data_IF_301133957714
#
_entry.id   IF_301133957714
#
_cell.length_a   1.000
_cell.length_b   1.000
_cell.length_c   1.000
_cell.angle_alpha   90.00
_cell.angle_beta   90.00
_cell.angle_gamma   90.00
#
_symmetry.space_group_name_H-M   'P 1'
#
loop_
_entity.id
_entity.type
_entity.pdbx_description
1 polymer ?
#
# COMPACT_ATOMS: atom_id res chain seq x y z
N UNK A 1 -11.99 0.03 6.78
CA UNK A 1 -12.30 1.12 7.49
C UNK A 1 -10.85 1.29 8.40
N UNK A 2 -10.42 2.46 8.32
CA UNK A 2 -9.69 2.70 9.20
C UNK A 2 -10.16 2.76 10.43
N UNK A 3 -9.52 2.40 11.65
CA UNK A 3 -10.39 2.88 13.22
C UNK A 3 -9.66 4.20 13.53
N UNK A 4 -10.89 5.15 13.16
CA UNK A 4 -10.81 6.58 13.84
C UNK A 4 -11.59 6.76 15.26
N UNK A 5 -10.39 6.46 16.41
CA UNK A 5 -10.69 6.77 17.44
C UNK A 5 -11.96 8.09 17.73
N UNK A 6 -13.15 8.13 18.50
CA UNK A 6 -14.11 9.30 18.78
C UNK A 6 -13.20 10.36 19.25
N UNK A 7 -12.31 10.18 20.25
CA UNK A 7 -11.58 11.17 21.02
C UNK A 7 -9.93 10.93 20.33
N UNK A 8 -9.56 11.34 19.38
CA UNK A 8 -7.95 10.93 19.28
C UNK A 8 -6.77 10.80 20.33
N UNK A 9 -7.07 11.49 21.23
CA UNK A 9 -5.92 11.55 22.37
C UNK A 9 -6.08 10.08 22.99
N UNK A 10 -6.56 9.26 23.09
CA UNK A 10 -7.28 8.16 23.25
C UNK A 10 -6.17 6.79 22.57
N UNK A 11 -5.83 7.20 21.44
CA UNK A 11 -5.06 6.85 20.86
C UNK A 11 -3.32 6.47 20.77
N UNK A 12 -2.85 7.57 22.12
CA UNK A 12 -1.56 7.84 22.50
C UNK A 12 -1.75 7.72 23.76
N UNK A 13 -3.27 7.64 24.73
CA UNK A 13 -3.20 7.48 26.02
C UNK A 13 -3.06 5.78 26.48
N UNK A 14 -3.57 5.20 25.18
CA UNK A 14 -3.59 3.20 25.50
C UNK A 14 -2.27 2.81 25.57
N UNK A 15 -0.99 3.14 24.25
CA UNK A 15 0.21 3.18 24.46
C UNK A 15 0.91 3.60 25.41
N UNK A 16 0.76 4.62 26.33
CA UNK A 16 1.51 5.34 27.12
C UNK A 16 1.26 4.63 28.70
N UNK A 17 0.18 3.46 29.23
CA UNK A 17 -0.73 2.79 29.68
C UNK A 17 0.20 1.54 29.52
N UNK A 18 -0.17 1.10 28.23
CA UNK A 18 0.05 -0.31 28.23
C UNK A 18 1.78 0.09 28.74
N UNK A 19 2.65 0.62 28.25
CA UNK A 19 4.39 0.79 28.46
C UNK A 19 4.50 1.05 29.68
N UNK A 20 3.85 1.88 30.51
CA UNK A 20 4.20 2.10 32.22
C UNK A 20 3.54 0.87 32.71
N UNK A 21 2.44 0.11 32.75
CA UNK A 21 2.13 -0.81 33.15
C UNK A 21 3.21 -2.27 33.02
N UNK A 22 3.09 -2.56 31.68
CA UNK A 22 4.43 -3.59 31.54
C UNK A 22 5.58 -3.33 31.96
N UNK A 23 6.48 -1.55 31.87
CA UNK A 23 7.86 -1.78 32.29
C UNK A 23 7.82 -1.36 33.71
N UNK A 24 6.93 -0.28 34.56
CA UNK A 24 7.44 0.04 35.99
C UNK A 24 6.74 -1.34 36.64
N UNK A 25 5.37 -1.66 35.92
CA UNK A 25 4.85 -2.54 37.06
C UNK A 25 5.75 -4.11 37.26
N UNK A 26 5.87 -4.37 35.89
CA UNK A 26 7.46 -5.69 36.19
C UNK A 26 8.64 -5.36 36.78
N UNK A 27 8.82 -4.31 36.54
CA UNK A 27 9.95 -3.80 37.32
C UNK A 27 9.85 -3.37 38.93
N UNK A 28 9.06 -3.45 39.25
CA UNK A 28 8.77 -2.93 40.78
C UNK A 28 8.34 -4.13 41.25
N UNK A 29 7.35 -4.90 41.09
CA UNK A 29 7.20 -6.13 41.62
C UNK A 29 8.07 -7.35 41.33
N UNK A 30 8.94 -7.37 39.91
CA UNK A 30 9.44 -9.00 39.39
C UNK A 30 10.93 -8.62 39.45
N UNK A 31 11.34 -8.00 38.55
CA UNK A 31 12.56 -7.92 38.08
C UNK A 31 13.85 -7.47 39.11
N UNK A 32 12.96 -5.66 40.10
CA UNK A 32 13.83 -5.63 41.12
C UNK A 32 14.60 -6.73 41.61
N UNK A 33 13.87 -7.97 41.66
CA UNK A 33 13.91 -8.85 43.22
C UNK A 33 15.04 -9.64 42.86
N UNK A 34 14.96 -10.44 41.07
CA UNK A 34 15.28 -11.46 40.79
C UNK A 34 16.28 -11.33 39.58
N UNK A 35 16.50 -9.33 39.14
CA UNK A 35 17.82 -9.25 38.60
C UNK A 35 18.64 -8.29 39.22
N UNK A 36 20.01 -8.45 38.53
CA UNK A 36 21.21 -7.94 39.18
C UNK A 36 20.67 -5.85 39.06
N UNK A 37 21.66 -5.22 39.94
CA UNK A 37 21.52 -3.52 39.12
C UNK A 37 22.14 -3.35 37.48
N UNK A 38 22.83 -4.20 37.28
CA UNK A 38 23.36 -3.52 36.25
C UNK A 38 22.03 -4.23 35.10
N UNK A 39 21.73 -5.20 35.33
CA UNK A 39 20.68 -5.64 34.07
C UNK A 39 19.04 -4.70 34.56
N UNK A 40 18.81 -4.51 35.63
CA UNK A 40 17.94 -3.48 35.96
C UNK A 40 18.11 -1.75 35.11
N UNK A 41 19.53 -1.39 35.25
CA UNK A 41 19.57 -0.30 34.54
C UNK A 41 19.50 -0.91 33.08
N UNK A 42 19.90 -1.37 32.42
CA UNK A 42 19.83 -1.56 30.99
C UNK A 42 18.41 -1.86 30.46
N UNK A 43 17.23 -2.70 31.60
CA UNK A 43 16.40 -2.88 31.22
C UNK A 43 15.90 -1.27 31.17
N UNK A 44 15.78 -0.49 32.58
CA UNK A 44 15.41 0.84 32.37
C UNK A 44 15.79 1.91 31.03
N UNK A 45 17.08 1.89 31.01
CA UNK A 45 17.24 2.23 29.61
C UNK A 45 16.93 1.94 28.04
N UNK A 46 16.15 0.74 27.78
CA UNK A 46 15.59 0.15 27.21
C UNK A 46 13.62 0.72 26.87
N UNK A 47 13.58 0.89 28.05
CA UNK A 47 12.25 1.47 28.57
C UNK A 47 12.42 2.86 28.24
N UNK A 48 13.29 3.88 28.11
CA UNK A 48 13.85 5.40 27.46
C UNK A 48 14.06 5.35 26.75
N UNK A 49 14.68 4.27 25.51
CA UNK A 49 14.72 4.27 24.39
C UNK A 49 13.34 4.24 23.86
N UNK A 50 12.06 3.50 24.12
CA UNK A 50 10.79 3.52 24.05
C UNK A 50 9.98 4.37 24.06
N UNK A 51 10.16 5.31 25.48
CA UNK A 51 9.81 6.33 25.27
C UNK A 51 9.93 7.55 24.85
N UNK A 52 11.51 7.71 24.08
CA UNK A 52 12.41 8.71 23.51
C UNK A 52 11.65 8.15 22.20
N UNK A 53 11.64 7.06 21.19
CA UNK A 53 11.62 7.00 20.15
C UNK A 53 9.60 7.14 19.60
N UNK A 54 9.23 6.45 20.92
CA UNK A 54 7.77 6.82 20.31
C UNK A 54 7.14 8.75 20.52
N UNK A 55 7.90 9.23 21.54
CA UNK A 55 7.98 10.86 21.57
C UNK A 55 8.28 11.09 20.25
N UNK A 56 9.26 10.60 19.30
CA UNK A 56 9.70 11.57 18.19
C UNK A 56 8.83 10.63 17.10
N UNK A 57 7.85 9.80 17.00
CA UNK A 57 7.15 9.56 16.14
C UNK A 57 5.85 9.80 16.39
N UNK A 58 5.17 10.68 17.27
CA UNK A 58 4.21 11.35 17.55
C UNK A 58 4.40 12.65 16.83
N UNK A 59 5.88 13.13 17.46
CA UNK A 59 5.90 14.87 17.06
C UNK A 59 6.59 14.93 15.76
N UNK A 60 7.20 14.14 15.24
CA UNK A 60 7.85 14.28 13.67
C UNK A 60 6.82 14.71 12.98
N UNK A 61 7.20 15.59 12.16
CA UNK A 61 6.18 15.95 10.83
C UNK A 61 6.49 14.70 9.83
N UNK A 62 5.47 14.02 9.18
CA UNK A 62 5.64 12.78 8.27
C UNK A 62 5.82 13.62 6.74
N UNK A 63 6.27 14.33 6.04
CA UNK A 63 6.69 15.02 5.39
C UNK A 63 5.46 15.88 4.26
N UNK A 64 5.67 17.08 4.44
CA UNK A 64 4.85 17.88 3.75
C UNK A 64 5.52 17.96 1.83
N UNK A 65 4.71 18.28 1.30
CA UNK A 65 5.15 18.52 -0.35
C UNK A 65 5.54 19.79 -0.22
N UNK A 66 6.36 20.13 -1.09
CA UNK A 66 6.80 21.41 -1.20
C UNK A 66 5.85 22.55 -2.01
N UNK A 67 5.47 23.72 -1.42
CA UNK A 67 4.36 24.47 -2.05
C UNK A 67 4.42 24.55 -3.17
N UNK A 68 3.79 24.33 -4.14
CA UNK A 68 3.73 25.50 -5.84
C UNK A 68 4.58 24.51 -6.30
N UNK A 69 4.25 22.73 -6.11
CA UNK A 69 4.44 21.44 -6.79
C UNK A 69 4.26 21.23 -8.45
N UNK A 70 5.15 21.31 -9.53
CA UNK A 70 4.54 21.03 -10.52
C UNK A 70 5.01 19.86 -11.13
N UNK A 71 4.30 18.63 -11.67
CA UNK A 71 4.63 17.62 -11.67
C UNK A 71 6.03 17.36 -13.12
N UNK A 72 6.50 16.45 -13.67
CA UNK A 72 7.66 16.43 -14.23
C UNK A 72 7.01 15.36 -15.65
N UNK A 73 6.91 16.09 -16.64
CA UNK A 73 6.68 15.37 -17.81
C UNK A 73 6.50 13.88 -17.94
N UNK A 74 5.84 13.03 -17.95
CA UNK A 74 6.00 11.64 -17.67
C UNK A 74 4.78 11.08 -16.37
N UNK A 75 4.96 11.97 -15.55
CA UNK A 75 3.91 11.64 -14.26
C UNK A 75 2.74 12.00 -13.96
N UNK A 76 1.95 11.21 -13.18
CA UNK A 76 0.54 11.30 -12.87
C UNK A 76 0.24 13.34 -12.37
N UNK A 77 -0.52 13.51 -13.03
CA UNK A 77 -0.91 15.27 -12.38
C UNK A 77 -1.61 14.76 -11.45
N UNK A 78 -1.96 14.36 -10.10
CA UNK A 78 -2.46 14.76 -9.32
C UNK A 78 -2.83 15.61 -8.69
N UNK A 79 -4.00 16.70 -8.55
CA UNK A 79 -4.50 17.55 -7.97
C UNK A 79 -4.91 17.02 -6.40
N UNK A 80 -4.57 17.90 -5.25
CA UNK A 80 -5.38 17.59 -4.37
C UNK A 80 -5.92 19.17 -3.99
N UNK A 81 -7.57 19.01 -4.05
CA UNK A 81 -8.55 19.95 -3.80
C UNK A 81 -8.64 20.85 -2.39
N UNK A 82 -7.96 19.93 -1.28
CA UNK A 82 -8.05 20.40 -0.44
C UNK A 82 -6.93 21.55 0.53
N UNK A 83 -5.74 20.74 -0.50
CA UNK A 83 -4.43 21.32 -0.62
C UNK A 83 -3.89 22.23 -1.39
N UNK A 84 -4.62 22.78 -2.27
CA UNK A 84 -4.47 23.35 -3.73
C UNK A 84 -3.39 23.30 -3.95
N UNK A 85 -2.59 21.81 -4.11
CA UNK A 85 -1.46 21.63 -5.10
C UNK A 85 -1.35 20.60 -5.28
N UNK A 86 -0.25 19.87 -6.17
CA UNK A 86 0.06 19.28 -6.81
C UNK A 86 0.06 17.74 -5.81
N UNK A 87 -0.23 16.83 -6.05
CA UNK A 87 0.18 16.08 -5.28
C UNK A 87 1.72 14.96 -6.11
N UNK A 88 2.98 15.18 -5.01
CA UNK A 88 4.67 14.51 -5.89
C UNK A 88 3.83 13.15 -6.19
N UNK A 89 4.81 12.32 -6.72
CA UNK A 89 4.85 10.97 -6.80
C UNK A 89 4.44 10.25 -4.85
N UNK A 90 3.83 9.28 -5.16
CA UNK A 90 4.03 8.56 -3.65
C UNK A 90 2.97 9.29 -2.72
N UNK A 91 2.61 10.65 -3.14
CA UNK A 91 1.83 11.16 -2.16
C UNK A 91 0.46 10.98 -1.70
N UNK A 92 -0.14 11.21 -0.81
CA UNK A 92 -1.80 11.02 -0.53
C UNK A 92 -2.12 11.91 0.54
N UNK A 93 -3.48 12.45 0.32
CA UNK A 93 -3.77 13.13 1.22
C UNK A 93 -4.49 12.48 2.48
N UNK A 94 -3.97 12.81 4.06
CA UNK A 94 -4.93 12.27 5.08
C UNK A 94 -5.66 12.96 5.60
N UNK A 95 -6.76 12.55 5.57
CA UNK A 95 -7.78 13.27 5.94
C UNK A 95 -8.22 13.74 7.52
N UNK A 96 -7.56 12.68 8.29
CA UNK A 96 -7.58 13.25 10.00
C UNK A 96 -6.53 14.17 9.63
N UNK A 97 -4.93 13.68 9.15
CA UNK A 97 -4.45 15.06 9.57
C UNK A 97 -4.05 16.13 8.85
N UNK A 98 -5.68 16.38 7.96
CA UNK A 98 -6.02 17.14 6.74
C UNK A 98 -4.62 17.75 6.08
N UNK A 99 -3.80 16.92 5.31
CA UNK A 99 -2.71 17.47 4.72
C UNK A 99 -2.18 16.22 3.42
N UNK A 100 -1.15 17.16 2.96
CA UNK A 100 -0.79 15.61 1.84
C UNK A 100 0.35 15.54 2.45
N UNK A 101 0.91 14.25 2.63
CA UNK A 101 1.70 13.38 3.19
C UNK A 101 2.65 13.04 2.08
N UNK A 102 4.22 13.02 1.89
CA UNK A 102 4.82 12.58 1.28
C UNK A 102 5.04 11.12 1.47
N UNK A 103 5.53 10.33 0.67
CA UNK A 103 5.30 8.63 0.73
C UNK A 103 4.73 8.15 1.73
N UNK A 104 3.18 8.81 1.69
CA UNK A 104 2.56 7.82 3.34
C UNK A 104 2.66 6.93 3.39
N UNK A 105 2.56 6.23 3.91
CA UNK A 105 2.39 4.68 4.58
C UNK A 105 0.87 4.51 5.43
N UNK A 106 0.48 5.01 6.09
CA UNK A 106 -1.03 5.01 6.68
C UNK A 106 -0.47 6.01 7.97
N UNK A 107 -2.31 6.14 8.13
CA UNK A 107 -2.48 7.21 9.71
C UNK A 107 -2.49 6.05 10.94
N UNK A 108 -1.44 6.13 11.58
CA UNK A 108 -1.83 5.82 12.91
C UNK A 108 -2.40 6.66 14.32
N UNK A 109 -3.26 5.63 14.33
CA UNK A 109 -3.86 6.10 15.50
C UNK A 109 -3.37 6.07 17.08
N UNK A 110 -2.41 5.16 16.95
CA UNK A 110 -1.61 4.95 18.32
C UNK A 110 -0.45 5.82 18.44
N UNK A 111 -0.16 6.62 17.63
CA UNK A 111 0.80 7.75 17.28
C UNK A 111 0.02 9.17 17.10
N UNK A 112 -1.17 8.82 16.39
CA UNK A 112 -2.35 10.54 16.39
C UNK A 112 -1.49 11.07 15.17
N UNK A 113 -0.86 10.66 14.19
CA UNK A 113 0.15 11.14 13.16
C UNK A 113 0.14 10.13 11.87
N UNK A 114 0.33 10.66 10.95
CA UNK A 114 0.64 9.80 9.90
C UNK A 114 1.92 9.59 9.68
N UNK A 115 2.47 8.10 9.49
CA UNK A 115 3.76 7.82 9.02
C UNK A 115 3.95 7.96 7.36
N UNK A 116 5.07 9.05 7.14
CA UNK A 116 5.61 8.93 6.04
C UNK A 116 7.03 9.29 6.01
N UNK A 117 7.51 9.82 4.72
CA UNK A 117 8.75 10.13 4.43
C UNK A 117 9.79 10.26 5.53
N UNK A 118 9.00 11.46 6.47
CA UNK A 118 10.28 12.20 6.98
C UNK A 118 10.53 11.33 8.83
N UNK A 119 9.03 10.80 8.59
CA UNK A 119 9.26 10.10 10.13
C UNK A 119 8.60 8.85 10.11
N UNK A 120 8.85 7.64 8.80
CA UNK A 120 8.90 6.26 8.94
C UNK A 120 10.42 5.45 9.85
N UNK A 121 11.45 6.21 9.44
CA UNK A 121 12.52 6.05 10.64
C UNK A 121 12.54 5.69 12.07
N UNK A 122 11.67 6.84 11.95
CA UNK A 122 11.19 6.65 13.67
C UNK A 122 10.26 5.92 14.36
N UNK A 123 9.04 5.43 13.16
CA UNK A 123 8.09 4.74 13.67
C UNK A 123 8.82 3.23 13.78
N UNK A 124 9.53 2.65 12.55
CA UNK A 124 9.95 1.94 12.66
C UNK A 124 11.29 1.46 13.74
N UNK A 125 11.69 2.69 14.59
CA UNK A 125 12.81 2.51 15.94
C UNK A 125 11.71 1.82 16.94
N UNK A 126 10.65 2.82 16.60
CA UNK A 126 9.76 2.68 17.98
C UNK A 126 9.13 1.19 17.76
N UNK A 127 8.80 0.75 17.17
CA UNK A 127 7.89 -1.08 16.63
C UNK A 127 9.51 -1.43 16.84
N UNK A 128 10.42 -1.57 16.44
CA UNK A 128 12.04 -2.47 17.16
C UNK A 128 11.68 -2.27 18.39
N UNK A 129 11.64 -0.96 19.03
CA UNK A 129 12.60 -0.99 20.36
C UNK A 129 11.41 -1.77 21.30
N UNK A 130 9.91 -1.70 21.28
CA UNK A 130 8.79 -2.05 22.14
C UNK A 130 9.03 -3.94 21.70
N UNK A 131 9.23 -4.50 20.01
CA UNK A 131 9.28 -5.89 20.32
C UNK A 131 10.78 -6.07 20.76
N UNK A 132 11.76 -5.63 20.81
CA UNK A 132 12.79 -5.98 21.51
C UNK A 132 12.81 -5.78 23.37
N UNK A 133 12.25 -4.88 23.75
CA UNK A 133 12.18 -4.46 25.23
C UNK A 133 11.07 -5.89 25.53
N UNK A 134 9.92 -6.01 24.96
CA UNK A 134 8.82 -6.64 25.77
C UNK A 134 8.96 -8.75 25.48
N UNK A 135 10.14 -8.66 24.16
CA UNK A 135 10.87 -10.06 24.43
C UNK A 135 11.53 -9.90 25.41
N UNK A 136 12.55 -9.32 25.90
CA UNK A 136 13.13 -10.00 26.83
C UNK A 136 12.75 -9.80 28.26
N UNK A 137 11.68 -8.85 28.15
CA UNK A 137 10.45 -8.79 29.22
C UNK A 137 9.51 -10.34 29.78
N UNK A 138 8.95 -10.84 28.14
CA UNK A 138 8.72 -11.81 27.87
C UNK A 138 9.27 -12.97 28.79
N UNK A 139 10.59 -13.00 28.13
CA UNK A 139 11.45 -14.21 28.75
C UNK A 139 11.94 -13.82 30.55
N UNK A 140 11.81 -12.93 30.53
CA UNK A 140 12.02 -13.10 31.97
C UNK A 140 10.86 -13.15 33.28
N UNK A 141 9.44 -12.74 32.60
CA UNK A 141 7.74 -13.37 33.48
C UNK A 141 8.04 -14.81 33.08
N UNK A 142 8.78 -15.47 32.06
CA UNK A 142 8.81 -17.08 31.54
C UNK A 142 9.07 -17.44 32.37
N UNK A 143 10.42 -17.38 32.77
CA UNK A 143 11.81 -17.33 33.81
C UNK A 143 10.69 -17.86 35.23
N UNK A 144 10.55 -16.59 35.87
CA UNK A 144 9.38 -16.50 37.00
C UNK A 144 8.17 -17.58 36.60
N UNK A 145 7.57 -17.62 35.72
CA UNK A 145 6.62 -18.85 35.75
C UNK A 145 6.99 -20.27 36.11
N UNK A 146 7.79 -20.27 35.46
CA UNK A 146 8.65 -21.75 35.57
C UNK A 146 9.45 -22.02 36.50
N UNK A 147 9.87 -21.01 37.76
CA UNK A 147 9.96 -21.02 39.17
C UNK A 147 8.72 -21.55 40.31
N UNK A 148 7.65 -20.32 39.86
CA UNK A 148 6.49 -21.04 40.29
C UNK A 148 6.03 -22.48 40.40
N UNK A 149 6.19 -22.76 38.95
CA UNK A 149 5.97 -24.55 39.06
C UNK A 149 6.89 -25.81 39.37
N UNK A 150 7.45 -25.24 39.78
CA UNK A 150 8.74 -25.78 40.45
C UNK A 150 8.25 -26.10 41.59
N UNK A 151 8.19 -24.87 42.29
CA UNK A 151 8.16 -24.61 43.63
C UNK A 151 6.55 -24.40 44.19
N UNK A 152 5.87 -25.02 43.40
CA UNK A 152 4.51 -25.65 44.01
C UNK A 152 3.89 -26.37 45.08
N UNK A 153 4.78 -26.97 45.27
CA UNK A 153 5.21 -27.73 47.13
C UNK A 153 5.57 -27.54 47.88
N UNK A 154 5.69 -26.22 47.72
CA UNK A 154 6.39 -25.44 49.07
C UNK A 154 5.25 -24.62 49.66
N UNK A 155 5.43 -24.49 50.86
CA UNK A 155 4.45 -24.13 52.05
C UNK A 155 4.09 -22.70 51.33
N UNK A 156 2.72 -22.07 51.45
CA UNK A 156 2.13 -20.92 50.72
C UNK A 156 2.70 -19.49 51.23
N UNK A 157 3.07 -19.87 52.30
CA UNK A 157 3.88 -18.36 53.15
C UNK A 157 5.23 -18.42 52.37
N UNK A 158 6.08 -19.15 52.45
CA UNK A 158 7.28 -18.92 51.66
C UNK A 158 7.24 -18.22 49.73
N UNK A 159 6.04 -18.22 49.17
CA UNK A 159 5.52 -17.36 48.55
C UNK A 159 5.03 -16.13 48.43
N UNK A 160 5.61 -14.95 47.66
CA UNK A 160 5.44 -13.85 47.46
C UNK A 160 4.02 -13.87 46.60
N UNK A 161 3.20 -13.32 47.44
CA UNK A 161 1.73 -13.52 46.32
C UNK A 161 1.36 -12.28 45.63
N UNK A 162 2.16 -11.67 45.74
CA UNK A 162 1.67 -10.05 44.94
C UNK A 162 2.81 -10.19 43.80
N UNK A 163 4.21 -10.63 43.99
CA UNK A 163 4.87 -10.95 42.59
C UNK A 163 3.91 -12.18 41.90
N UNK A 164 3.45 -13.22 42.31
CA UNK A 164 2.78 -14.40 41.63
C UNK A 164 1.36 -13.58 41.42
N UNK A 165 0.79 -12.49 41.59
CA UNK A 165 -0.17 -12.23 41.05
C UNK A 165 0.52 -11.13 39.92
N UNK A 166 1.53 -10.70 40.01
CA UNK A 166 2.06 -9.56 39.22
C UNK A 166 2.26 -10.47 37.88
N UNK A 167 3.11 -11.28 37.79
CA UNK A 167 3.11 -12.53 36.86
C UNK A 167 1.90 -13.12 36.18
N UNK A 168 0.76 -13.42 36.54
CA UNK A 168 0.08 -14.28 36.03
C UNK A 168 -0.94 -12.70 35.31
N UNK A 169 -0.96 -11.56 35.26
CA UNK A 169 -1.76 -10.61 34.82
C UNK A 169 -0.82 -10.30 33.78
N UNK A 170 0.64 -9.45 34.33
CA UNK A 170 1.33 -9.04 33.01
C UNK A 170 1.84 -9.93 32.10
N UNK A 171 2.10 -11.18 32.40
CA UNK A 171 2.96 -11.94 31.47
C UNK A 171 1.78 -12.37 30.26
N UNK A 172 0.19 -12.54 30.42
CA UNK A 172 -0.27 -12.72 29.13
C UNK A 172 -0.80 -11.46 28.66
N UNK A 173 -0.80 -9.91 28.82
CA UNK A 173 -0.74 -8.69 28.38
C UNK A 173 0.75 -8.89 27.43
N UNK A 174 1.78 -8.91 28.18
CA UNK A 174 2.95 -8.42 27.77
C UNK A 174 3.29 -9.66 26.27
N UNK A 175 2.78 -10.78 26.62
CA UNK A 175 2.98 -12.17 25.68
C UNK A 175 1.64 -11.45 24.20
N UNK A 176 0.29 -10.57 24.09
CA UNK A 176 -0.29 -10.15 23.64
C UNK A 176 0.42 -8.60 23.01
N UNK A 177 1.09 -7.84 23.67
CA UNK A 177 1.67 -6.74 23.05
C UNK A 177 3.55 -7.43 21.87
N UNK A 178 3.50 -8.29 22.65
CA UNK A 178 5.09 -8.66 21.85
C UNK A 178 4.57 -9.34 20.69
N UNK A 179 3.13 -10.29 20.51
CA UNK A 179 2.91 -11.08 19.45
C UNK A 179 2.31 -10.15 18.58
N UNK A 180 1.07 -9.15 18.53
CA UNK A 180 1.06 -7.72 17.76
C UNK A 180 2.09 -7.29 17.29
N UNK A 181 2.84 -6.57 18.09
CA UNK A 181 3.97 -5.36 18.08
C UNK A 181 4.51 -5.95 16.77
N UNK A 182 5.27 -7.60 16.98
CA UNK A 182 5.86 -8.59 16.21
C UNK A 182 5.09 -8.79 14.77
N UNK A 183 4.26 -9.02 14.50
CA UNK A 183 2.63 -9.58 13.54
C UNK A 183 3.20 -8.10 12.64
N UNK A 184 3.20 -6.85 13.18
CA UNK A 184 3.13 -5.26 12.84
C UNK A 184 4.32 -5.06 12.33
N UNK A 185 5.76 -5.21 13.17
CA UNK A 185 7.08 -5.62 12.11
C UNK A 185 7.56 -6.24 11.06
N UNK A 186 6.86 -7.53 11.58
CA UNK A 186 6.90 -8.26 10.35
C UNK A 186 6.45 -7.35 8.94
N UNK A 187 5.45 -7.29 8.94
CA UNK A 187 4.45 -6.85 7.78
C UNK A 187 5.18 -5.13 7.24
N UNK A 188 6.12 -4.91 8.47
CA UNK A 188 6.82 -3.65 7.97
C UNK A 188 7.95 -4.09 7.32
N UNK A 189 8.66 -5.20 7.98
CA UNK A 189 9.80 -5.68 7.06
C UNK A 189 9.38 -6.16 5.91
N UNK A 190 8.53 -6.85 5.29
CA UNK A 190 7.93 -7.23 4.05
C UNK A 190 7.83 -6.49 3.37
N UNK A 191 7.16 -5.36 3.40
CA UNK A 191 6.82 -4.55 2.47
C UNK A 191 7.98 -3.67 2.20
N UNK A 192 8.74 -3.53 3.37
CA UNK A 192 9.59 -1.95 3.12
C UNK A 192 11.15 -3.08 2.34
N UNK A 193 11.70 -3.96 3.03
CA UNK A 193 12.37 -4.34 3.26
C UNK A 193 12.15 -5.09 1.23
N UNK A 194 11.48 -6.24 1.12
CA UNK A 194 11.57 -7.02 0.10
C UNK A 194 10.68 -6.59 -0.66
N UNK A 195 10.20 -5.47 -0.44
CA UNK A 195 9.08 -4.94 -1.70
C UNK A 195 9.38 -3.42 -2.26
N UNK A 196 9.98 -2.85 -1.29
CA UNK A 196 10.02 -1.51 -1.70
C UNK A 196 8.73 -0.68 -1.13
N UNK A 197 8.08 -1.04 -0.93
CA UNK A 197 6.43 -0.60 -0.99
C UNK A 197 5.76 0.24 0.03
N UNK A 198 4.93 1.22 0.67
CA UNK A 198 4.16 1.50 1.74
C UNK A 198 2.99 0.54 1.72
N UNK A 199 2.38 0.83 2.76
CA UNK A 199 1.31 0.28 2.40
C UNK A 199 -0.24 0.02 1.74
N UNK A 200 -0.22 1.66 1.51
CA UNK A 200 -0.96 2.20 0.33
C UNK A 200 -0.72 1.53 -0.92
N UNK A 201 0.92 1.49 -1.46
CA UNK A 201 1.04 0.93 -2.68
C UNK A 201 0.84 -0.44 -2.78
N UNK A 202 0.80 -1.84 -1.36
CA UNK A 202 0.61 -2.82 -1.22
C UNK A 202 -0.70 -3.24 -1.56
N UNK A 203 -1.72 -2.53 -1.34
CA UNK A 203 -3.49 -2.06 -1.47
C UNK A 203 -3.35 -1.83 -3.42
N UNK A 204 -2.82 -0.95 -3.52
CA UNK A 204 -2.78 -0.33 -4.87
C UNK A 204 -2.55 -1.86 -5.95
N UNK A 205 -1.39 -2.46 -4.99
CA UNK A 205 -0.91 -3.88 -6.55
C UNK A 205 -1.74 -4.84 -6.11
N UNK A 206 -2.47 -4.99 -4.71
CA UNK A 206 -3.23 -6.01 -5.27
C UNK A 206 -4.36 -5.90 -5.32
N UNK A 207 -5.06 -4.30 -5.95
CA UNK A 207 -6.05 -4.29 -6.42
C UNK A 207 -5.99 -4.53 -8.07
N UNK A 208 -4.56 -3.59 -8.68
CA UNK A 208 -4.18 -4.43 -10.04
C UNK A 208 -4.16 -5.84 -10.34
N UNK A 209 -3.73 -6.48 -9.18
CA UNK A 209 -3.53 -8.42 -9.20
C UNK A 209 -5.22 -8.82 -9.35
N UNK A 210 -6.15 -8.11 -8.51
CA UNK A 210 -7.36 -8.81 -8.74
C UNK A 210 -8.16 -8.64 -9.96
N UNK A 211 -7.82 -7.01 -10.50
CA UNK A 211 -8.52 -6.84 -11.62
C UNK A 211 -7.49 -7.36 -12.50
N UNK A 212 -6.57 -7.54 -12.84
CA UNK A 212 -5.44 -7.48 -14.02
C UNK A 212 -6.14 -8.13 -15.07
N UNK A 213 -7.45 -9.20 -15.03
CA UNK A 213 -8.24 -9.86 -15.96
C UNK A 213 -9.42 -9.44 -16.39
N UNK A 214 -9.51 -8.19 -16.06
CA UNK A 214 -10.72 -6.77 -16.63
C UNK A 214 -10.29 -6.55 -17.81
N UNK A 215 -11.13 -6.10 -19.06
CA UNK A 215 -11.28 -5.91 -19.80
C UNK A 215 -11.41 -4.16 -19.67
N UNK A 216 -11.94 -3.39 -18.41
CA UNK A 216 -11.88 -2.27 -18.10
C UNK A 216 -10.63 -1.88 -17.65
N UNK A 217 -9.62 -2.20 -17.06
CA UNK A 217 -8.16 -1.96 -16.53
C UNK A 217 -7.74 -2.21 -17.73
N UNK A 218 -7.48 -3.27 -19.03
CA UNK A 218 -6.88 -3.00 -20.24
C UNK A 218 -6.98 -2.20 -20.89
N UNK A 219 -8.47 -1.68 -21.25
CA UNK A 219 -8.89 -0.31 -21.87
C UNK A 219 -8.37 0.78 -20.65
N UNK A 220 -8.06 1.25 -19.93
CA UNK A 220 -7.25 2.28 -19.42
C UNK A 220 -5.88 2.13 -19.43
N UNK A 221 -5.43 1.13 -19.31
CA UNK A 221 -3.74 1.03 -19.47
C UNK A 221 -3.53 1.64 -20.90
N UNK A 222 -4.27 0.89 -21.96
CA UNK A 222 -4.22 1.01 -23.20
C UNK A 222 -4.58 2.63 -23.81
N UNK A 223 -5.33 3.36 -23.25
CA UNK A 223 -5.60 4.64 -23.98
C UNK A 223 -4.58 5.46 -22.92
N UNK A 224 -3.76 5.15 -21.29
CA UNK A 224 -2.61 5.86 -20.92
C UNK A 224 -1.78 5.75 -21.53
N UNK A 225 -1.20 4.38 -21.87
CA UNK A 225 0.22 4.20 -23.26
C UNK A 225 -0.04 5.12 -24.38
N UNK A 226 -1.38 5.04 -25.29
CA UNK A 226 -1.94 5.86 -26.15
C UNK A 226 -1.21 7.68 -26.04
N UNK A 227 -1.98 8.13 -24.89
CA UNK A 227 -1.91 9.27 -24.36
C UNK A 227 -0.37 9.82 -24.17
N UNK A 228 0.82 8.78 -23.19
CA UNK A 228 2.01 9.23 -22.60
C UNK A 228 2.96 9.17 -24.49
N UNK A 229 2.79 8.24 -25.04
CA UNK A 229 3.77 7.68 -26.51
C UNK A 229 3.10 7.97 -27.75
N UNK A 230 1.87 8.45 -27.76
CA UNK A 230 1.35 8.47 -28.74
C UNK A 230 1.10 7.16 -30.18
N UNK A 231 1.07 6.10 -29.74
CA UNK A 231 1.44 5.11 -30.19
C UNK A 231 0.38 3.83 -28.90
N UNK A 232 -0.24 2.72 -30.60
CA UNK A 232 -1.03 1.95 -29.60
C UNK A 232 -0.02 0.90 -28.75
N UNK A 233 -0.47 0.67 -28.12
CA UNK A 233 0.31 -0.56 -26.85
C UNK A 233 0.63 -1.31 -27.68
N UNK A 234 1.63 -2.01 -27.81
CA UNK A 234 2.48 -3.59 -28.32
C UNK A 234 1.46 -4.45 -28.18
N UNK A 235 1.28 -4.97 -29.37
CA UNK A 235 0.94 -6.70 -28.96
C UNK A 235 2.01 -7.58 -28.55
N UNK A 236 2.00 -7.36 -27.12
CA UNK A 236 2.76 -8.42 -26.66
C UNK A 236 2.92 -9.49 -26.70
N UNK A 237 3.66 -10.05 -28.39
CA UNK A 237 4.48 -11.18 -28.67
C UNK A 237 5.03 -11.20 -27.28
N UNK A 238 5.29 -12.79 -26.94
CA UNK A 238 6.12 -13.34 -25.72
C UNK A 238 7.48 -12.57 -26.36
N UNK A 239 8.95 -12.59 -25.31
CA UNK A 239 10.04 -11.68 -25.45
C UNK A 239 10.46 -12.30 -26.68
N UNK A 240 11.68 -11.39 -27.39
CA UNK A 240 12.18 -11.55 -28.17
C UNK A 240 13.68 -11.56 -27.52
N UNK A 241 13.81 -12.54 -26.87
CA UNK A 241 15.62 -12.82 -26.28
C UNK A 241 16.16 -14.49 -27.22
N UNK A 242 16.71 -13.98 -28.27
CA UNK A 242 17.64 -15.16 -28.44
C UNK A 242 17.61 -16.66 -28.52
N UNK A 243 16.07 -16.69 -28.79
CA UNK A 243 15.83 -18.14 -29.26
C UNK A 243 15.87 -18.76 -30.58
N UNK A 244 17.03 -17.80 -31.45
CA UNK A 244 17.45 -18.06 -32.77
C UNK A 244 18.99 -18.72 -32.63
N UNK A 245 19.18 -18.96 -31.40
CA UNK A 245 20.34 -19.51 -31.17
C UNK A 245 20.12 -20.86 -30.89
N UNK A 246 19.25 -20.90 -29.86
CA UNK A 246 18.56 -22.56 -29.34
C UNK A 246 17.44 -23.07 -30.42
N UNK A 247 16.87 -22.30 -31.37
CA UNK A 247 16.71 -23.03 -32.88
C UNK A 247 16.92 -23.73 -33.40
N UNK A 248 18.33 -22.90 -33.90
CA UNK A 248 19.44 -23.54 -34.86
C UNK A 248 20.64 -24.23 -34.05
N UNK A 249 20.56 -25.01 -32.93
CA UNK A 249 20.45 -25.96 -32.07
C UNK A 249 19.68 -27.43 -32.00
N UNK A 250 18.32 -26.85 -31.98
CA UNK A 250 17.24 -27.72 -32.30
C UNK A 250 17.34 -28.08 -33.54
N UNK A 251 17.17 -27.49 -34.41
CA UNK A 251 17.44 -27.74 -35.71
C UNK A 251 17.94 -28.66 -36.46
N UNK A 252 18.89 -28.47 -35.47
CA UNK A 252 20.04 -30.17 -36.08
C UNK A 252 20.43 -30.74 -35.40
N UNK A 253 19.16 -31.05 -34.45
CA UNK A 253 19.10 -32.41 -33.99
C UNK A 253 17.46 -32.90 -34.11
N UNK A 254 16.72 -32.16 -34.53
CA UNK A 254 15.54 -32.61 -35.33
C UNK A 254 15.93 -33.29 -36.22
N UNK A 255 16.85 -32.96 -37.36
CA UNK A 255 17.08 -33.70 -38.60
C UNK A 255 17.83 -34.98 -38.62
N UNK A 256 18.14 -35.39 -37.43
CA UNK A 256 18.38 -36.89 -37.41
C UNK A 256 16.80 -37.84 -37.58
N UNK A 257 15.74 -37.55 -36.62
CA UNK A 257 14.59 -38.29 -36.21
C UNK A 257 13.43 -38.54 -37.18
N UNK A 258 13.76 -37.57 -38.19
CA UNK A 258 12.35 -37.88 -39.21
C UNK A 258 12.42 -39.13 -40.50
N UNK A 259 12.03 -40.13 -39.67
CA UNK A 259 11.77 -41.19 -40.14
C UNK A 259 10.94 -42.01 -39.43
N UNK A 260 9.63 -41.79 -39.16
CA UNK A 260 8.46 -42.61 -39.34
C UNK A 260 7.06 -42.43 -39.02
N UNK A 261 6.41 -42.81 -40.16
CA UNK A 261 4.69 -42.65 -40.22
C UNK A 261 3.90 -41.53 -40.16
N UNK A 262 3.18 -41.44 -41.57
CA UNK A 262 1.62 -41.18 -41.37
C UNK A 262 0.93 -41.44 -41.40
N UNK A 263 0.03 -40.76 -41.72
CA UNK A 263 -1.59 -41.46 -41.44
C UNK A 263 -2.48 -41.72 -40.26
N UNK A 264 -3.38 -41.13 -40.01
CA UNK A 264 -4.79 -41.47 -40.55
C UNK A 264 -6.14 -40.52 -39.35
N UNK A 265 -6.92 -39.76 -39.67
CA UNK A 265 -7.86 -39.51 -38.95
C UNK A 265 -8.56 -37.98 -40.10
N UNK A 266 -8.29 -37.87 -40.90
CA UNK A 266 -9.82 -37.14 -41.59
C UNK A 266 -10.48 -37.47 -41.81
N UNK A 267 -11.92 -36.86 -40.55
CA UNK A 267 -12.99 -37.40 -41.03
C UNK A 267 -13.76 -36.43 -39.39
N UNK A 268 -13.25 -36.41 -38.69
CA UNK A 268 -13.89 -35.69 -37.51
C UNK A 268 -13.89 -34.11 -37.46
N UNK A 269 -13.26 -33.70 -38.19
CA UNK A 269 -13.12 -31.82 -38.46
C UNK A 269 -13.82 -30.88 -39.06
N UNK A 270 -14.98 -31.65 -39.86
CA UNK A 270 -15.90 -30.77 -40.34
C UNK A 270 -17.25 -30.52 -39.65
N UNK A 271 -17.73 -30.74 -39.16
CA UNK A 271 -18.99 -30.82 -37.69
C UNK A 271 -18.57 -29.36 -36.76
N UNK A 272 -17.22 -29.45 -35.99
CA UNK A 272 -16.94 -28.52 -35.42
C UNK A 272 -16.84 -27.01 -35.91
N UNK A 273 -16.02 -27.26 -37.16
CA UNK A 273 -15.94 -25.46 -37.49
C UNK A 273 -17.20 -24.70 -38.22
N UNK A 274 -18.50 -25.11 -38.11
CA UNK A 274 -19.74 -24.33 -38.24
C UNK A 274 -20.32 -23.92 -36.88
N UNK A 275 -20.22 -24.24 -35.96
CA UNK A 275 -20.23 -23.77 -34.64
C UNK A 275 -19.50 -22.44 -33.87
N UNK A 276 -18.20 -23.05 -34.24
CA UNK A 276 -17.44 -21.55 -34.10
C UNK A 276 -17.01 -20.39 -34.68
N UNK A 277 -17.67 -20.57 -35.86
CA UNK A 277 -18.02 -19.53 -36.70
C UNK A 277 -18.53 -18.36 -36.53
N UNK A 278 -19.48 -18.24 -35.24
CA UNK A 278 -20.41 -17.05 -35.43
C UNK A 278 -20.34 -16.39 -33.76
N UNK A 279 -19.21 -16.24 -33.23
CA UNK A 279 -18.95 -15.50 -32.20
C UNK A 279 -17.25 -15.51 -31.59
N UNK A 280 -16.35 -15.30 -32.52
CA UNK A 280 -14.98 -15.41 -32.32
C UNK A 280 -14.21 -13.89 -32.41
N UNK A 281 -15.06 -12.89 -33.54
CA UNK A 281 -14.22 -11.65 -34.08
C UNK A 281 -14.21 -10.61 -32.77
N UNK A 282 -14.53 -11.01 -31.36
CA UNK A 282 -13.77 -9.71 -30.68
C UNK A 282 -12.87 -9.93 -29.92
N UNK A 283 -11.39 -9.57 -30.59
CA UNK A 283 -10.27 -9.82 -29.97
C UNK A 283 -9.81 -9.23 -28.46
N UNK A 284 -10.11 -9.92 -27.50
CA UNK A 284 -10.21 -9.59 -26.20
C UNK A 284 -8.57 -8.88 -25.65
N UNK A 285 -9.27 -7.22 -25.36
CA UNK A 285 -7.96 -6.70 -25.04
C UNK A 285 -6.72 -6.68 -24.35
N UNK A 286 -7.23 -8.06 -23.71
CA UNK A 286 -6.51 -8.30 -22.02
C UNK A 286 -5.70 -9.19 -22.82
N UNK A 287 -3.96 -8.37 -23.02
CA UNK A 287 -3.14 -9.81 -23.53
C UNK A 287 -2.91 -11.16 -23.40
N UNK A 288 -3.12 -12.27 -24.26
CA UNK A 288 -2.77 -13.49 -23.29
C UNK A 288 -1.55 -13.69 -22.55
N UNK A 289 -0.22 -13.22 -23.59
CA UNK A 289 1.12 -13.62 -23.33
C UNK A 289 1.91 -12.72 -21.99
N UNK A 290 1.12 -11.94 -21.62
CA UNK A 290 1.02 -10.75 -20.81
C UNK A 290 0.38 -11.06 -19.41
N UNK A 291 1.53 -11.20 -18.21
CA UNK A 291 1.59 -12.21 -16.61
C UNK A 291 1.53 -10.87 -16.03
N UNK A 292 1.19 -11.14 -14.63
CA UNK A 292 0.77 -10.09 -13.48
C UNK A 292 2.68 -9.82 -13.17
N UNK A 293 3.34 -10.36 -13.41
CA UNK A 293 4.96 -10.24 -13.02
C UNK A 293 5.52 -9.53 -13.72
N UNK A 294 4.71 -9.41 -15.37
CA UNK A 294 5.53 -8.02 -15.93
C UNK A 294 5.02 -6.67 -15.47
N UNK A 295 4.16 -6.51 -14.45
CA UNK A 295 4.11 -5.40 -14.15
C UNK A 295 4.90 -5.36 -12.77
N UNK A 296 5.85 -4.72 -12.94
CA UNK A 296 7.33 -4.18 -12.32
C UNK A 296 6.85 -3.40 -11.02
N UNK A 297 6.86 -2.69 -10.25
CA UNK A 297 7.01 -2.07 -8.89
C UNK A 297 8.15 -1.08 -9.42
N UNK A 298 7.92 0.09 -9.73
CA UNK A 298 9.45 0.82 -10.47
C UNK A 298 10.27 1.11 -8.90
N UNK A 299 9.66 1.35 -7.77
CA UNK A 299 10.98 1.63 -6.67
C UNK A 299 11.24 0.58 -5.52
N UNK A 300 11.00 -0.39 -6.53
CA UNK A 300 11.87 -1.76 -5.45
C UNK A 300 13.13 -1.64 -6.29
N UNK A 301 14.63 -1.04 -4.84
CA UNK A 301 15.30 -1.57 -5.72
C UNK A 301 16.64 -2.65 -4.83
N UNK A 302 15.74 -3.52 -4.61
CA UNK A 302 16.26 -4.44 -3.66
C UNK A 302 16.99 -3.93 -1.97
N UNK A 303 16.83 -5.21 -1.43
CA UNK A 303 16.95 -5.67 -0.08
C UNK A 303 17.41 -4.29 0.84
N UNK A 304 18.64 -4.02 0.31
CA UNK A 304 19.32 -3.49 0.90
C UNK A 304 19.37 -1.67 0.44
N UNK A 305 19.24 -1.62 -0.72
CA UNK A 305 18.69 -0.14 -0.89
C UNK A 305 17.45 0.54 -0.13
N UNK A 306 16.35 -0.62 -0.62
CA UNK A 306 15.14 0.05 -0.24
C UNK A 306 15.44 0.14 1.62
N UNK A 307 15.75 -0.53 2.46
CA UNK A 307 16.63 -0.08 3.37
C UNK A 307 16.88 0.91 4.05
N UNK A 308 18.24 1.42 3.17
CA UNK A 308 18.97 2.97 2.86
C UNK A 308 17.90 4.19 2.51
N UNK A 309 16.88 3.91 1.63
CA UNK A 309 16.16 4.48 1.03
C UNK A 309 15.39 5.17 2.42
N UNK A 310 14.84 4.06 2.39
CA UNK A 310 13.77 3.66 4.17
C UNK A 310 14.51 5.01 5.37
N UNK A 311 15.43 4.14 5.58
CA UNK A 311 16.01 4.38 7.12
C UNK A 311 17.26 5.59 7.48
N UNK A 312 18.30 5.63 6.32
CA UNK A 312 19.24 6.26 6.01
C UNK A 312 19.91 5.52 6.06
N UNK A 313 20.87 6.01 6.03
CA UNK A 313 22.73 5.16 6.04
C UNK A 313 22.81 4.20 7.18
N UNK A 314 23.33 2.97 7.30
CA UNK A 314 23.22 2.14 7.94
C UNK A 314 23.96 2.76 9.84
N UNK A 315 24.62 3.39 9.82
CA UNK A 315 25.31 4.23 11.05
C UNK A 315 23.62 5.26 11.69
N UNK A 316 22.67 5.43 11.14
CA UNK A 316 21.88 6.35 11.56
C UNK A 316 20.72 5.51 12.32
N UNK A 317 20.87 4.35 11.46
CA UNK A 317 19.62 3.08 11.80
C UNK A 317 19.59 3.11 13.81
N UNK A 318 20.34 3.23 14.23
CA UNK A 318 20.15 3.52 15.59
C UNK A 318 20.36 4.79 16.40
N UNK A 319 20.59 5.79 15.36
CA UNK A 319 20.51 6.77 15.72
C UNK A 319 19.13 7.34 16.05
N UNK A 320 18.48 8.02 17.38
CA UNK A 320 17.36 8.39 17.55
C UNK A 320 16.78 9.35 16.65
N UNK A 321 17.70 10.56 16.18
CA UNK A 321 17.05 11.47 14.75
C UNK A 321 17.59 11.32 13.62
N UNK A 322 18.27 9.86 13.22
CA UNK A 322 18.13 9.36 12.21
C UNK A 322 17.26 9.50 11.02
N UNK A 323 16.92 10.30 9.58
CA UNK A 323 15.95 10.60 8.81
C UNK A 323 16.05 9.60 7.92
N UNK A 324 15.34 9.70 6.97
CA UNK A 324 15.19 8.96 5.36
C UNK A 324 16.36 9.58 4.87
N UNK A 325 16.71 8.93 3.73
CA UNK A 325 17.57 9.13 2.63
C UNK A 325 16.64 10.00 1.36
N UNK A 326 16.76 11.09 1.30
CA UNK A 326 16.12 11.81 -0.27
C UNK A 326 15.29 12.41 0.49
N UNK A 327 14.35 13.66 -0.21
CA UNK A 327 13.66 14.64 -0.37
C UNK A 327 11.96 14.06 0.10
N UNK A 328 11.77 12.46 -0.21
CA UNK A 328 10.73 11.95 -0.25
C UNK A 328 9.66 12.61 -1.39
N UNK A 329 10.51 13.40 -2.57
CA UNK A 329 9.14 13.76 -4.03
C UNK A 329 10.05 13.10 -5.12
N UNK A 330 11.15 13.33 -4.72
CA UNK A 330 12.15 12.36 -6.25
C UNK A 330 12.67 10.94 -6.09
N UNK A 331 12.68 10.30 -6.42
CA UNK A 331 13.01 8.83 -6.23
C UNK A 331 14.47 8.39 -7.13
N UNK A 332 15.44 7.67 -7.08
CA UNK A 332 16.26 7.75 -7.84
C UNK A 332 15.62 6.67 -9.18
N UNK A 333 16.16 6.52 -9.99
CA UNK A 333 16.03 5.49 -11.40
C UNK A 333 16.22 3.91 -10.36
N UNK A 334 15.25 3.15 -11.04
CA UNK A 334 15.57 1.51 -10.65
C UNK A 334 16.18 0.85 -12.24
N UNK A 335 16.97 0.18 -11.82
CA UNK A 335 17.44 -0.05 -12.98
C UNK A 335 16.83 -1.38 -13.37
N UNK A 336 15.86 -1.60 -12.45
CA UNK A 336 15.21 -2.82 -12.86
C UNK A 336 14.03 -1.78 -13.92
N UNK A 337 13.81 -0.79 -14.42
CA UNK A 337 12.95 -0.25 -15.25
C UNK A 337 12.84 -0.40 -16.54
N UNK A 338 13.80 -1.49 -16.92
CA UNK A 338 14.10 -1.46 -18.21
C UNK A 338 13.37 -2.77 -17.79
N UNK A 339 13.14 -3.47 -17.23
CA UNK A 339 12.18 -4.44 -17.44
C UNK A 339 10.41 -4.01 -17.46
N UNK A 340 10.05 -3.06 -17.37
CA UNK A 340 8.75 -2.74 -17.10
C UNK A 340 8.64 -2.68 -18.78
N UNK A 341 7.63 -3.56 -19.02
CA UNK A 341 7.06 -3.61 -20.39
C UNK A 341 6.23 -2.13 -20.82
N UNK A 342 5.67 -1.56 -20.16
CA UNK A 342 4.46 -1.03 -20.25
C UNK A 342 5.10 0.62 -19.75
N UNK A 343 6.21 0.95 -19.24
CA UNK A 343 6.75 2.70 -19.41
C UNK A 343 6.13 2.88 -18.67
N UNK A 344 5.11 3.07 -17.93
CA UNK A 344 3.97 3.96 -17.53
C UNK A 344 3.96 4.07 -16.07
N UNK A 345 4.10 5.41 -15.88
CA UNK A 345 4.09 5.73 -14.18
C UNK A 345 2.85 4.72 -13.01
N UNK A 346 3.40 4.72 -11.97
CA UNK A 346 2.88 3.62 -11.08
C UNK A 346 1.82 4.66 -10.71
N UNK A 347 0.48 3.83 -10.21
CA UNK A 347 0.58 2.94 -11.00
C UNK A 347 -0.33 3.06 -12.70
N UNK A 348 0.04 2.23 -13.94
CA UNK A 348 -0.26 1.73 -15.20
C UNK A 348 -1.85 2.14 -14.82
N UNK A 349 -2.60 2.16 -14.48
CA UNK A 349 -4.21 2.48 -14.58
C UNK A 349 -4.15 3.62 -14.51
N UNK A 350 -3.60 4.44 -14.01
CA UNK A 350 -3.60 6.26 -13.71
C UNK A 350 -4.63 6.31 -12.65
N UNK A 351 -6.04 5.25 -12.54
CA UNK A 351 -7.11 5.21 -11.61
C UNK A 351 -7.76 6.58 -12.45
N UNK A 352 -8.41 7.85 -12.02
CA UNK A 352 -8.80 8.84 -12.35
C UNK A 352 -8.07 10.13 -12.72
N UNK A 353 -6.86 9.97 -12.96
CA UNK A 353 -5.58 10.83 -13.02
C UNK A 353 -5.22 11.21 -14.41
N UNK A 354 -4.72 12.65 -14.30
CA UNK A 354 -4.35 12.89 -15.99
C UNK A 354 -2.71 12.78 -15.92
N UNK A 355 -2.17 11.84 -16.87
CA UNK A 355 -1.08 12.32 -17.47
C UNK A 355 -0.51 13.44 -17.53
N UNK A 356 0.82 14.03 -17.35
CA UNK A 356 1.53 15.04 -17.45
C UNK A 356 2.63 14.61 -19.11
N UNK A 357 2.07 15.35 -20.72
CA UNK A 357 2.81 15.18 -21.35
C UNK A 357 3.45 15.86 -21.89
N UNK A 358 4.27 16.32 -22.36
CA UNK A 358 4.99 17.56 -23.11
C UNK A 358 4.38 18.20 -23.86
N UNK A 359 3.85 19.16 -24.16
CA UNK A 359 3.69 20.57 -24.57
C UNK A 359 4.29 20.86 -25.52
N UNK A 360 4.82 20.32 -26.35
CA UNK A 360 5.02 21.27 -27.86
C UNK A 360 3.96 21.80 -28.44
N UNK A 361 2.70 21.38 -28.32
CA UNK A 361 1.73 22.01 -29.01
C UNK A 361 1.61 23.06 -28.09
N UNK A 362 0.58 24.47 -28.67
CA UNK A 362 -0.22 25.66 -28.21
C UNK A 362 -1.01 24.47 -26.79
N UNK A 363 -1.62 25.07 -25.95
CA UNK A 363 -2.69 24.74 -25.44
C UNK A 363 -3.80 24.40 -25.98
N UNK A 364 -4.16 23.30 -26.46
CA UNK A 364 -5.71 23.10 -27.40
C UNK A 364 -7.04 23.61 -26.68
N UNK A 365 -6.84 24.59 -25.54
CA UNK A 365 -8.02 25.57 -25.16
C UNK A 365 -7.91 26.85 -25.75
N UNK A 366 -6.69 26.91 -26.26
CA UNK A 366 -6.41 28.49 -27.00
C UNK A 366 -6.63 28.07 -28.35
N UNK A 367 -7.47 27.49 -29.09
CA UNK A 367 -7.24 26.89 -30.92
C UNK A 367 -8.87 26.92 -30.60
N UNK A 368 -9.61 26.57 -30.01
CA UNK A 368 -10.85 26.59 -29.35
C UNK A 368 -12.09 27.94 -29.42
N UNK A 369 -11.30 29.04 -29.60
CA UNK A 369 -11.90 30.56 -29.25
C UNK A 369 -12.50 31.08 -31.00
N UNK A 370 -12.05 30.01 -31.55
CA UNK A 370 -13.13 30.48 -33.04
C UNK A 370 -13.56 29.30 -34.03
N UNK A 371 -14.71 28.25 -33.51
CA UNK A 371 -15.93 28.18 -33.94
C UNK A 371 -16.92 27.68 -33.16
N UNK A 372 -17.96 27.86 -33.14
CA UNK A 372 -19.27 27.19 -32.91
C UNK A 372 -19.48 26.34 -31.48
N UNK A 373 -18.70 25.73 -30.54
CA UNK A 373 -18.85 24.67 -29.47
C UNK A 373 -18.81 24.82 -28.29
N UNK A 374 -19.79 23.91 -27.96
CA UNK A 374 -21.16 24.38 -26.47
C UNK A 374 -19.67 24.26 -25.19
N UNK A 375 -19.99 25.14 -24.71
CA UNK A 375 -19.14 25.70 -23.39
C UNK A 375 -19.78 24.16 -22.40
N UNK A 376 -18.39 24.13 -21.26
CA UNK A 376 -18.48 23.52 -20.53
C UNK A 376 -19.44 23.33 -19.08
N UNK A 377 -20.33 24.55 -19.47
CA UNK A 377 -21.43 24.68 -18.34
C UNK A 377 -22.73 24.12 -18.96
N UNK A 378 -22.35 23.99 -20.20
CA UNK A 378 -23.67 23.24 -21.15
C UNK A 378 -23.74 22.10 -21.39
N UNK A 379 -22.39 20.84 -20.93
CA UNK A 379 -22.17 19.90 -20.91
C UNK A 379 -23.04 18.94 -20.30
N UNK A 380 -23.15 19.54 -19.09
CA UNK A 380 -23.93 19.21 -17.57
C UNK A 380 -25.45 18.45 -18.64
N UNK A 381 -26.15 19.72 -18.86
CA UNK A 381 -27.77 18.86 -19.16
C UNK A 381 -27.54 18.42 -20.10
N UNK A 382 -26.85 18.54 -21.14
CA UNK A 382 -27.12 17.72 -22.75
C UNK A 382 -26.71 16.54 -21.91
N UNK A 383 -25.68 15.76 -21.50
CA UNK A 383 -25.12 14.52 -20.90
C UNK A 383 -26.08 13.79 -19.92
N UNK A 384 -26.81 14.67 -19.05
CA UNK A 384 -28.54 14.23 -18.44
C UNK A 384 -29.47 13.88 -19.48
N UNK A 385 -29.61 14.58 -20.88
CA UNK A 385 -30.56 14.35 -21.81
C UNK A 385 -30.14 13.16 -22.65
N UNK A 386 -29.13 12.74 -22.85
CA UNK A 386 -28.53 11.87 -23.31
C UNK A 386 -28.22 10.42 -22.69
N UNK A 387 -28.24 10.20 -21.75
CA UNK A 387 -28.13 9.45 -20.47
C UNK A 387 -29.31 9.14 -19.84
N UNK A 388 -30.37 8.57 -19.59
CA UNK A 388 -31.92 8.44 -19.05
C UNK A 388 -31.25 8.00 -17.59
N UNK A 389 -30.17 7.44 -17.72
CA UNK A 389 -29.75 6.56 -16.11
C UNK A 389 -29.11 7.52 -15.02
N UNK A 390 -28.72 8.75 -15.90
CA UNK A 390 -28.31 9.78 -14.86
C UNK A 390 -29.48 10.75 -13.99
N UNK A 391 -31.00 10.05 -14.04
CA UNK A 391 -31.79 11.12 -14.10
C UNK A 391 -32.26 10.12 -13.04
N UNK A 392 -31.79 9.18 -12.95
CA UNK A 392 -32.22 7.73 -11.97
C UNK A 392 -31.68 7.79 -10.57
N UNK A 393 -32.84 7.93 -9.28
CA UNK A 393 -32.27 8.15 -8.29
C UNK A 393 -31.52 6.85 -8.08
N UNK A 394 -30.58 6.93 -6.66
CA UNK A 394 -29.38 5.67 -6.39
C UNK A 394 -30.63 4.75 -5.84
N UNK A 395 -31.35 4.77 -5.70
CA UNK A 395 -31.98 3.63 -4.88
C UNK A 395 -32.12 2.21 -6.50
N UNK A 396 -32.56 3.21 -7.42
CA UNK A 396 -33.30 3.08 -8.51
C UNK A 396 -32.22 2.96 -9.91
N UNK A 397 -30.97 3.47 -9.71
CA UNK A 397 -29.77 2.69 -10.35
C UNK A 397 -29.26 1.31 -10.32
N UNK A 398 -29.44 1.15 -11.32
CA UNK A 398 -28.95 -0.13 -12.22
C UNK A 398 -28.36 -0.44 -13.23
N UNK A 399 -26.92 -0.93 -13.49
CA UNK A 399 -26.43 -1.35 -14.50
C UNK A 399 -27.05 -2.19 -15.92
N UNK A 400 -26.20 -2.12 -16.79
CA UNK A 400 -26.99 -2.96 -18.04
C UNK A 400 -26.89 -4.13 -17.91
N UNK A 401 -25.80 -4.66 -16.82
CA UNK A 401 -25.77 -6.33 -16.00
C UNK A 401 -27.00 -6.38 -14.68
N UNK A 402 -27.58 -5.66 -14.50
CA UNK A 402 -28.71 -5.76 -13.37
C UNK A 402 -27.92 -5.83 -11.95
N UNK A 403 -27.03 -5.54 -11.66
CA UNK A 403 -26.40 -4.76 -10.82
C UNK A 403 -26.70 -3.50 -10.43
N UNK A 404 -27.14 -3.04 -8.73
CA UNK A 404 -27.12 -2.36 -7.81
C UNK A 404 -26.32 -1.36 -7.49
N UNK A 405 -26.41 -0.14 -6.97
CA UNK A 405 -25.13 0.18 -6.13
C UNK A 405 -24.39 -0.29 -5.15
N UNK A 406 -25.16 -0.86 -4.44
CA UNK A 406 -24.97 -1.63 -3.19
C UNK A 406 -23.92 -2.62 -3.54
N UNK A 407 -23.99 -3.29 -4.51
CA UNK A 407 -23.50 -4.49 -4.98
C UNK A 407 -21.91 -4.02 -5.03
N UNK A 408 -21.59 -2.56 -5.62
CA UNK A 408 -20.43 -2.29 -5.12
C UNK A 408 -19.96 -1.27 -4.24
N UNK A 409 -21.04 -1.79 -3.08
CA UNK A 409 -20.41 -1.64 -1.82
C UNK A 409 -20.47 0.16 -1.42
N UNK A 410 -21.58 0.92 -2.24
CA UNK A 410 -22.07 2.18 -1.93
C UNK A 410 -23.32 2.10 -1.21
N UNK A 411 -23.25 2.99 -0.11
CA UNK A 411 -24.15 3.20 0.72
C UNK A 411 -24.95 4.47 0.19
N UNK A 412 -26.65 3.68 -0.47
CA UNK A 412 -27.38 4.32 -1.00
C UNK A 412 -28.72 4.74 -0.33
N UNK A 413 -28.39 5.07 1.06
CA UNK A 413 -29.04 5.77 2.22
C UNK A 413 -28.50 7.05 2.65
N UNK A 414 -27.24 7.02 2.63
CA UNK A 414 -26.69 8.03 2.84
C UNK A 414 -27.28 9.95 2.59
N UNK A 415 -28.12 9.61 1.12
CA UNK A 415 -28.63 11.14 0.94
C UNK A 415 -29.64 11.28 1.74
N UNK A 416 -30.46 10.21 2.43
CA UNK A 416 -31.95 10.46 2.55
C UNK A 416 -31.69 11.50 3.66
N UNK A 417 -31.04 11.73 3.97
CA UNK A 417 -30.39 12.84 5.41
C UNK A 417 -30.36 14.16 5.15
N UNK A 418 -30.36 14.60 3.61
CA UNK A 418 -30.12 16.37 3.27
C UNK A 418 -31.36 16.43 2.19
N UNK A 419 -32.15 15.61 2.19
CA UNK A 419 -33.26 16.23 0.87
C UNK A 419 -34.18 16.72 1.97
N UNK A 420 -34.87 16.56 2.63
CA UNK A 420 -35.92 17.05 3.62
C UNK A 420 -35.96 18.45 4.13
N UNK A 421 -34.91 19.09 4.05
CA UNK A 421 -34.48 20.31 4.75
C UNK A 421 -34.61 22.20 3.82
N UNK A 422 -34.63 21.27 2.36
CA UNK A 422 -35.20 21.99 1.38
C UNK A 422 -36.79 22.61 1.12
N UNK A 423 -37.33 23.07 1.52
CA UNK A 423 -38.97 23.50 1.43
C UNK A 423 -38.28 25.14 1.06
N UNK A 424 -38.50 25.54 -0.12
CA UNK A 424 -38.40 26.96 -0.13
C UNK A 424 -40.11 27.87 0.53
N UNK A 425 -39.74 28.77 1.15
CA UNK A 425 -40.77 29.48 2.10
C UNK A 425 -40.75 30.79 0.97
N UNK A 426 -41.50 31.23 0.12
CA UNK A 426 -42.29 32.11 -0.10
C UNK A 426 -41.85 33.65 1.06
#
# INVERSE_FOLDING_TARGET
MAVEFQWPWVGIAIPCVLISVLSYGSHWFVLRHHMDKADQIKFQAYVSVIWITYLIAIWKNPGTPPKNFNPKVGEWRRWCKKCENYKPERTHHCRSCNQCVLKMDHHCPWTNNCVGHENFPHFLRFVVSVVVTTGWLLIELFKRLVQYYEDRNLPSYLIDKREMFAVIFLLPIDLFVFATITILLGRCIINLIFKGMTQIEVWEKERIEQQFYSERMWAQIRQNYFKLYKKPLPELTSWNHDSRYYDELAQKEDELDELEETQTSFELHEHQLQQEEHNDNQESLVPKSFTMDDIVFPYDYGLWSNLIQACGYPWMWLMPLGGPRGNGYVFPPNEYVEEDQLGLPWPPDGGHQEISVINNQPDFDDLLTDDHTIRPQDLGPLRRRLDPRLNLSRKEWMNEMGETLNDFGVDVDAEAYDKEDIIPTN
#
